data_IF_482121281731
#
_entry.id   IF_482121281731
#
_cell.length_a   1.000
_cell.length_b   1.000
_cell.length_c   1.000
_cell.angle_alpha   90.00
_cell.angle_beta   90.00
_cell.angle_gamma   90.00
#
_symmetry.space_group_name_H-M   'P 1'
#
loop_
_entity.id
_entity.type
_entity.pdbx_description
1 polymer ?
#
# COMPACT_ATOMS: atom_id res chain seq x y z
N UNK A 1 6.33 32.91 2.84
CA UNK A 1 7.50 32.94 1.62
C UNK A 1 6.74 33.70 0.26
N UNK A 2 7.39 34.73 0.25
CA UNK A 2 7.58 34.92 -1.35
C UNK A 2 7.89 34.09 -2.61
N UNK A 3 7.24 33.61 -3.16
CA UNK A 3 7.75 32.85 -4.33
C UNK A 3 7.96 33.56 -5.58
N UNK A 4 9.32 34.10 -5.37
CA UNK A 4 10.26 35.23 -6.27
C UNK A 4 10.05 33.98 -7.23
N UNK A 5 9.22 34.09 -8.65
CA UNK A 5 9.53 33.97 -10.19
C UNK A 5 11.38 34.27 -10.83
N UNK A 6 11.73 33.54 -11.06
CA UNK A 6 12.62 33.76 -11.49
C UNK A 6 12.68 34.18 -12.85
N UNK A 7 12.87 35.30 -13.26
CA UNK A 7 12.99 35.28 -15.03
C UNK A 7 14.02 34.67 -15.84
N UNK A 8 15.00 33.99 -14.96
CA UNK A 8 15.96 33.26 -15.94
C UNK A 8 15.24 31.48 -15.33
N UNK A 9 14.63 30.79 -16.66
CA UNK A 9 14.46 29.76 -16.84
C UNK A 9 15.55 28.81 -16.79
N UNK A 10 16.67 29.38 -17.28
CA UNK A 10 17.66 28.20 -17.14
C UNK A 10 18.03 27.84 -15.21
N UNK A 11 17.91 29.13 -14.62
CA UNK A 11 18.09 29.08 -12.90
C UNK A 11 16.78 27.97 -12.63
N UNK A 12 15.64 28.29 -13.09
CA UNK A 12 14.07 27.34 -12.58
C UNK A 12 14.73 25.96 -12.97
N UNK A 13 14.97 25.57 -14.54
CA UNK A 13 15.49 23.93 -14.42
C UNK A 13 16.46 23.31 -13.38
N UNK A 14 17.69 24.33 -13.43
CA UNK A 14 19.13 23.71 -13.05
C UNK A 14 18.38 23.42 -11.38
N UNK A 15 17.44 24.11 -10.23
CA UNK A 15 16.86 24.15 -9.33
C UNK A 15 15.71 22.90 -9.15
N UNK A 16 15.20 22.29 -10.26
CA UNK A 16 14.69 20.99 -10.41
C UNK A 16 14.99 19.99 -9.95
N UNK A 17 14.26 18.78 -9.64
CA UNK A 17 15.01 17.62 -8.83
C UNK A 17 15.61 16.15 -9.78
N UNK A 18 14.78 16.10 -10.88
CA UNK A 18 15.57 15.29 -12.08
C UNK A 18 15.72 16.44 -13.44
N UNK A 19 16.51 15.71 -14.21
CA UNK A 19 16.64 15.83 -15.88
C UNK A 19 15.43 15.99 -16.24
N UNK A 20 14.90 14.98 -16.62
CA UNK A 20 13.24 14.84 -17.18
C UNK A 20 12.04 16.01 -16.68
N UNK A 21 12.26 16.41 -15.28
CA UNK A 21 11.60 17.41 -14.88
C UNK A 21 12.18 18.88 -15.37
N UNK A 22 13.50 19.11 -15.93
CA UNK A 22 13.54 20.36 -16.26
C UNK A 22 13.79 20.69 -17.71
N UNK A 23 12.86 19.93 -18.52
CA UNK A 23 12.09 20.36 -19.47
C UNK A 23 11.25 21.51 -19.88
N UNK A 24 11.39 21.95 -20.10
CA UNK A 24 10.72 23.64 -20.85
C UNK A 24 9.78 23.76 -22.35
N UNK A 25 8.80 24.11 -22.23
CA UNK A 25 8.10 23.52 -23.76
C UNK A 25 7.59 25.56 -23.95
N UNK A 26 8.22 25.96 -24.93
CA UNK A 26 7.26 27.40 -25.51
C UNK A 26 6.43 27.25 -26.26
N UNK A 27 4.89 26.96 -26.57
CA UNK A 27 4.01 26.99 -26.94
C UNK A 27 3.59 27.25 -28.34
N UNK A 28 4.03 28.94 -28.07
CA UNK A 28 3.70 30.46 -28.90
C UNK A 28 5.06 30.09 -30.29
N UNK A 29 6.27 29.68 -29.70
CA UNK A 29 7.28 29.50 -30.73
C UNK A 29 7.71 27.90 -31.18
N UNK A 30 7.19 26.74 -30.27
CA UNK A 30 7.24 25.41 -30.75
C UNK A 30 8.33 24.59 -30.32
N UNK A 31 8.70 25.42 -29.46
CA UNK A 31 10.12 25.23 -29.05
C UNK A 31 10.46 24.61 -27.71
N UNK A 32 11.25 23.27 -27.95
CA UNK A 32 11.47 22.30 -26.26
C UNK A 32 12.91 23.35 -26.06
N UNK A 33 13.05 23.24 -24.69
CA UNK A 33 14.56 24.06 -23.93
C UNK A 33 14.86 22.94 -23.45
N UNK A 34 16.53 22.83 -23.25
CA UNK A 34 16.87 21.48 -22.50
C UNK A 34 18.23 21.63 -22.17
N UNK A 35 18.36 22.71 -20.69
CA UNK A 35 19.13 23.32 -20.77
C UNK A 35 20.45 21.93 -19.44
N UNK A 36 19.54 21.01 -19.09
CA UNK A 36 19.84 19.88 -17.95
C UNK A 36 20.06 18.75 -18.97
N UNK A 37 19.92 18.18 -19.99
CA UNK A 37 19.72 17.20 -20.55
C UNK A 37 19.18 16.00 -20.35
N UNK A 38 17.19 16.43 -20.30
CA UNK A 38 16.45 15.68 -20.05
C UNK A 38 16.14 15.31 -20.91
N UNK A 39 15.97 15.34 -22.23
CA UNK A 39 15.66 15.19 -23.59
C UNK A 39 16.47 13.58 -23.49
N UNK A 40 17.66 13.52 -23.33
CA UNK A 40 18.54 12.32 -23.84
C UNK A 40 17.61 11.28 -22.72
N UNK A 41 17.70 11.81 -21.49
CA UNK A 41 17.06 11.21 -20.42
C UNK A 41 16.22 10.38 -20.44
N UNK A 42 15.19 11.30 -20.88
CA UNK A 42 13.75 10.91 -21.39
C UNK A 42 13.87 9.81 -22.64
N UNK A 43 14.38 9.75 -23.32
CA UNK A 43 14.96 9.07 -24.33
C UNK A 43 15.56 7.62 -23.74
N UNK A 44 16.42 8.23 -23.26
CA UNK A 44 17.18 6.37 -22.31
C UNK A 44 16.21 6.11 -21.19
N UNK A 45 14.91 6.21 -20.91
CA UNK A 45 14.13 6.35 -19.66
C UNK A 45 14.93 6.17 -18.67
N UNK A 46 15.65 6.82 -18.29
CA UNK A 46 16.71 7.03 -17.16
C UNK A 46 16.20 8.30 -16.33
N UNK A 47 15.90 8.26 -14.67
CA UNK A 47 15.71 8.93 -13.78
C UNK A 47 17.36 9.43 -13.30
N UNK A 48 17.69 10.79 -13.26
CA UNK A 48 19.16 11.56 -13.05
C UNK A 48 18.30 12.64 -12.49
N UNK A 49 19.11 12.71 -11.22
CA UNK A 49 19.31 14.22 -10.49
C UNK A 49 20.24 15.27 -11.82
N UNK A 50 19.85 16.37 -11.43
CA UNK A 50 20.36 17.72 -12.13
C UNK A 50 21.48 17.88 -10.86
N UNK A 51 22.47 18.10 -11.06
CA UNK A 51 23.88 18.32 -10.66
C UNK A 51 24.50 17.27 -9.82
N UNK A 52 25.12 17.21 -8.87
CA UNK A 52 25.55 16.56 -8.11
C UNK A 52 23.88 15.74 -7.12
N UNK A 53 23.97 14.48 -7.55
CA UNK A 53 22.87 13.99 -6.49
C UNK A 53 23.01 13.78 -4.83
N UNK A 54 24.13 13.81 -4.35
CA UNK A 54 24.11 14.13 -2.69
C UNK A 54 23.58 15.63 -2.43
N UNK A 55 24.51 16.82 -2.91
CA UNK A 55 23.70 18.23 -3.26
C UNK A 55 22.30 18.14 -3.10
N UNK A 56 22.06 17.48 -4.67
CA UNK A 56 20.64 17.54 -4.36
C UNK A 56 19.42 16.89 -3.36
N UNK A 57 19.79 15.77 -3.00
CA UNK A 57 19.23 15.51 -1.69
C UNK A 57 19.63 15.90 -0.48
N UNK A 58 20.41 16.59 -0.31
CA UNK A 58 20.64 17.53 0.46
C UNK A 58 19.81 19.02 0.75
N UNK A 59 19.32 19.50 -0.22
CA UNK A 59 18.45 20.29 -0.31
C UNK A 59 16.48 19.91 -0.30
N UNK A 60 16.10 19.19 -0.65
CA UNK A 60 14.65 18.12 0.01
C UNK A 60 14.98 16.33 -0.31
N UNK A 61 14.84 16.34 1.05
CA UNK A 61 15.56 14.46 0.87
C UNK A 61 14.08 14.13 0.53
N UNK A 62 12.93 14.31 0.92
CA UNK A 62 11.82 13.52 -0.38
C UNK A 62 12.40 13.47 -1.86
N UNK A 63 13.47 14.46 -2.58
CA UNK A 63 13.68 13.80 -3.98
C UNK A 63 14.11 12.38 -3.64
N UNK A 64 14.17 11.72 -2.27
CA UNK A 64 14.74 10.26 -2.59
C UNK A 64 13.79 9.21 -2.61
N UNK A 65 12.50 9.59 -1.95
CA UNK A 65 11.15 9.24 -2.80
C UNK A 65 10.65 9.14 -3.99
N UNK A 66 11.06 10.55 -4.67
CA UNK A 66 10.73 10.68 -5.50
C UNK A 66 11.26 10.22 -6.67
N UNK A 67 12.52 9.83 -6.64
CA UNK A 67 13.23 9.10 -7.47
C UNK A 67 12.70 7.76 -7.60
N UNK A 68 12.55 7.25 -6.76
CA UNK A 68 12.02 5.84 -6.99
C UNK A 68 10.60 6.01 -7.02
N UNK A 69 9.82 6.87 -7.05
CA UNK A 69 8.81 6.78 -7.68
C UNK A 69 8.13 7.36 -8.97
N UNK A 70 9.18 7.90 -9.66
CA UNK A 70 9.33 8.46 -11.13
C UNK A 70 9.69 7.10 -11.67
N UNK A 71 11.13 6.41 -10.97
CA UNK A 71 11.10 5.53 -11.82
C UNK A 71 9.97 4.57 -11.98
N UNK A 72 8.97 4.22 -11.20
CA UNK A 72 8.56 3.19 -11.15
C UNK A 72 7.07 3.12 -11.82
N UNK A 73 6.79 4.71 -11.36
CA UNK A 73 5.74 5.37 -12.47
C UNK A 73 5.78 5.11 -13.90
N UNK A 74 7.55 5.79 -14.49
CA UNK A 74 7.89 5.77 -15.78
C UNK A 74 7.96 4.77 -16.72
N UNK A 75 8.32 3.29 -15.68
CA UNK A 75 8.74 2.70 -16.06
C UNK A 75 10.97 2.69 -16.36
N UNK A 76 10.87 3.32 -15.70
CA UNK A 76 12.26 4.40 -16.30
C UNK A 76 13.65 3.59 -14.99
N UNK A 77 14.87 3.75 -15.55
CA UNK A 77 16.13 2.91 -14.50
C UNK A 77 16.42 4.33 -13.93
N UNK A 78 16.68 4.10 -12.41
CA UNK A 78 17.25 5.14 -11.82
C UNK A 78 18.93 5.12 -12.00
N UNK A 79 19.32 6.34 -12.56
CA UNK A 79 21.35 6.14 -13.33
C UNK A 79 21.65 5.95 -11.95
N UNK A 80 22.82 5.03 -12.11
CA UNK A 80 23.75 4.70 -11.08
C UNK A 80 24.09 5.51 -9.64
N UNK A 81 24.95 6.42 -10.38
CA UNK A 81 25.10 7.39 -9.73
C UNK A 81 23.87 7.64 -8.80
N UNK A 82 22.71 8.36 -9.64
CA UNK A 82 21.54 8.90 -8.60
C UNK A 82 21.53 7.57 -7.25
N UNK A 83 21.00 6.27 -8.05
CA UNK A 83 20.99 5.09 -6.93
C UNK A 83 21.86 4.68 -6.05
N UNK A 84 23.09 5.36 -6.13
CA UNK A 84 24.17 4.94 -5.08
C UNK A 84 23.73 5.93 -4.35
N UNK A 85 23.38 7.56 -4.69
CA UNK A 85 23.13 8.40 -3.78
C UNK A 85 21.60 8.40 -3.02
N UNK A 86 21.00 8.11 -3.51
CA UNK A 86 19.96 7.40 -2.78
C UNK A 86 19.85 6.13 -1.97
N UNK A 87 20.59 5.59 -2.50
CA UNK A 87 21.01 4.25 -0.86
C UNK A 87 21.79 4.99 0.14
N UNK A 88 23.09 5.78 0.02
CA UNK A 88 23.71 6.40 0.88
C UNK A 88 22.87 7.15 1.96
N UNK A 89 22.23 8.22 1.45
CA UNK A 89 21.31 9.32 2.04
C UNK A 89 20.22 8.37 2.15
N UNK A 90 19.76 7.24 2.40
CA UNK A 90 18.13 6.29 2.58
C UNK A 90 17.46 7.56 3.92
N UNK A 91 18.71 6.82 5.16
CA UNK A 91 18.27 7.48 6.46
C UNK A 91 17.54 8.98 6.75
N UNK A 92 18.31 10.07 5.93
CA UNK A 92 17.80 11.22 6.03
C UNK A 92 16.05 11.30 5.84
N UNK A 93 15.66 10.39 4.75
CA UNK A 93 13.92 10.36 4.94
C UNK A 93 13.15 10.94 5.69
N UNK A 94 13.77 10.30 7.08
CA UNK A 94 13.17 10.47 7.83
C UNK A 94 13.52 12.24 8.98
N UNK A 95 13.68 12.88 7.89
CA UNK A 95 13.86 14.70 8.30
C UNK A 95 12.56 14.90 7.46
N UNK A 96 11.94 14.07 6.68
CA UNK A 96 10.70 14.70 5.95
C UNK A 96 9.63 14.67 6.42
N UNK A 97 8.38 15.70 6.28
CA UNK A 97 7.07 15.40 7.29
C UNK A 97 6.35 14.19 6.54
N UNK A 98 5.72 13.66 7.78
CA UNK A 98 4.83 12.53 7.58
C UNK A 98 4.11 12.26 6.22
N UNK A 99 3.34 13.30 6.37
CA UNK A 99 2.37 13.60 4.90
C UNK A 99 3.05 13.53 4.00
N UNK A 100 4.29 14.49 3.46
CA UNK A 100 4.95 14.35 2.53
C UNK A 100 5.26 12.81 2.08
N UNK A 101 5.44 12.06 2.91
CA UNK A 101 6.12 10.94 2.63
C UNK A 101 4.86 9.90 2.48
N UNK A 102 3.88 10.03 3.04
CA UNK A 102 2.52 9.61 2.98
C UNK A 102 1.92 9.47 1.47
N UNK A 103 2.20 11.10 1.22
CA UNK A 103 1.76 11.15 -0.43
C UNK A 103 2.35 10.85 -1.71
N UNK A 104 3.69 10.33 -1.26
CA UNK A 104 4.78 9.87 -2.04
C UNK A 104 4.24 8.54 -2.26
N UNK A 105 3.92 7.71 -1.09
CA UNK A 105 3.86 6.41 -0.91
C UNK A 105 2.67 5.99 -1.62
N UNK A 106 1.86 7.07 -1.34
CA UNK A 106 -0.15 6.86 -2.25
C UNK A 106 0.28 6.67 -3.86
N UNK A 107 1.28 6.96 -4.37
CA UNK A 107 1.80 7.44 -5.94
C UNK A 107 2.43 6.30 -5.86
N UNK A 108 3.29 5.98 -5.28
CA UNK A 108 4.11 4.92 -5.32
C UNK A 108 3.82 3.30 -5.72
N UNK A 109 2.68 2.93 -4.75
CA UNK A 109 1.65 1.76 -4.74
C UNK A 109 0.74 1.92 -5.53
N UNK A 110 0.18 3.01 -6.71
CA UNK A 110 -0.46 2.61 -7.38
C UNK A 110 -0.53 1.80 -8.53
N UNK A 111 -1.52 0.86 -9.02
CA UNK A 111 -1.57 -0.34 -9.70
C UNK A 111 -1.42 0.62 -11.55
N UNK A 112 -0.74 0.15 -11.99
CA UNK A 112 -0.34 -1.19 -11.98
C UNK A 112 0.88 -2.07 -11.17
N UNK A 113 1.77 -0.34 -11.44
CA UNK A 113 3.69 -0.96 -10.96
C UNK A 113 3.63 -1.42 -9.02
N UNK A 114 2.69 -1.33 -8.39
CA UNK A 114 2.82 -1.40 -7.23
C UNK A 114 3.95 -2.33 -6.11
N UNK A 115 3.99 -3.66 -7.09
CA UNK A 115 5.02 -4.63 -7.08
C UNK A 115 6.50 -4.19 -6.72
N UNK A 116 6.62 -3.60 -8.06
CA UNK A 116 8.16 -2.51 -8.32
C UNK A 116 7.96 -1.80 -7.70
N UNK A 117 7.16 -1.20 -7.09
CA UNK A 117 7.26 -0.08 -5.99
C UNK A 117 8.33 -0.72 -4.84
N UNK A 118 7.29 -1.57 -3.99
CA UNK A 118 7.81 -2.46 -2.96
C UNK A 118 9.72 -2.63 -3.39
N UNK A 119 9.32 -3.57 -4.44
CA UNK A 119 10.69 -3.86 -4.40
C UNK A 119 12.09 -2.76 -4.83
N UNK A 120 11.68 -1.85 -5.41
CA UNK A 120 12.18 -0.63 -5.61
C UNK A 120 13.02 0.24 -4.07
N UNK A 121 11.97 0.34 -3.77
CA UNK A 121 12.04 1.05 -2.21
C UNK A 121 12.60 0.30 -1.47
N UNK A 122 13.04 -1.21 -1.22
CA UNK A 122 13.51 -2.24 -0.60
C UNK A 122 15.01 -2.13 -0.94
N UNK A 123 15.22 -2.65 -2.19
CA UNK A 123 16.67 -2.13 -3.26
C UNK A 123 17.20 -1.14 -2.93
N UNK A 124 16.65 0.42 -2.70
CA UNK A 124 16.95 1.67 -2.24
C UNK A 124 17.40 2.07 -1.00
N UNK A 125 17.10 0.98 -0.14
CA UNK A 125 17.16 0.72 1.46
C UNK A 125 16.05 2.07 1.80
N UNK A 126 15.06 2.58 1.33
CA UNK A 126 14.38 3.37 1.84
C UNK A 126 13.34 2.73 2.48
N UNK A 127 13.06 1.56 2.48
CA UNK A 127 11.97 0.69 3.16
C UNK A 127 11.75 0.82 4.44
N UNK A 128 13.08 0.46 5.09
CA UNK A 128 12.88 0.22 6.25
C UNK A 128 13.08 1.81 7.22
N UNK A 129 13.69 2.31 6.69
CA UNK A 129 12.95 4.24 7.04
C UNK A 129 11.68 4.82 7.09
N UNK A 130 11.01 4.41 5.89
CA UNK A 130 9.50 4.85 6.00
C UNK A 130 8.54 3.93 6.20
N UNK A 131 8.82 2.95 6.09
CA UNK A 131 7.85 1.15 6.87
C UNK A 131 8.62 0.13 7.63
N UNK A 132 9.70 0.01 8.92
CA UNK A 132 10.47 -0.60 9.04
C UNK A 132 9.28 -2.01 9.52
N UNK A 133 8.59 -1.70 9.87
CA UNK A 133 7.09 -2.92 9.94
C UNK A 133 7.24 -3.91 8.69
N UNK A 134 7.21 -2.80 7.53
CA UNK A 134 7.13 -4.06 6.22
C UNK A 134 8.24 -4.54 6.21
N UNK A 135 9.50 -3.60 6.41
CA UNK A 135 11.29 -3.97 6.31
C UNK A 135 11.85 -5.60 7.01
N UNK A 136 10.78 -5.69 8.36
CA UNK A 136 10.75 -6.90 9.20
C UNK A 136 10.23 -8.10 8.55
N UNK A 137 9.01 -7.89 7.29
CA UNK A 137 8.43 -9.28 6.83
C UNK A 137 9.69 -9.56 5.90
N UNK A 138 10.74 -9.35 5.70
CA UNK A 138 11.58 -9.88 4.50
C UNK A 138 12.29 -11.12 5.63
N UNK A 139 12.11 -11.97 4.68
CA UNK A 139 12.60 -14.03 5.60
C UNK A 139 12.07 -14.10 6.56
N UNK A 140 11.10 -13.49 6.45
CA UNK A 140 9.71 -14.23 7.54
C UNK A 140 9.17 -15.63 7.04
N UNK A 141 9.83 -16.67 7.45
CA UNK A 141 9.62 -18.00 7.09
C UNK A 141 8.19 -18.42 7.22
N UNK A 142 6.99 -18.80 5.98
CA UNK A 142 5.85 -19.11 6.08
C UNK A 142 5.74 -20.92 5.96
N UNK A 143 4.60 -21.86 6.31
CA UNK A 143 4.64 -22.90 6.22
C UNK A 143 4.48 -23.14 4.55
N UNK A 144 5.52 -23.87 4.10
CA UNK A 144 5.13 -24.06 2.49
C UNK A 144 4.25 -24.71 2.00
N UNK A 145 3.18 -25.62 2.78
CA UNK A 145 2.02 -26.39 2.72
C UNK A 145 0.40 -25.00 2.10
N UNK A 146 0.89 -24.06 2.79
CA UNK A 146 -0.21 -23.08 2.35
C UNK A 146 0.49 -21.62 1.61
N UNK A 147 1.81 -21.40 1.76
CA UNK A 147 2.69 -20.25 1.18
C UNK A 147 4.34 -20.56 0.30
N UNK A 148 3.52 -21.34 -0.65
CA UNK A 148 4.75 -21.91 -1.46
C UNK A 148 5.52 -21.03 -2.14
N UNK A 149 5.00 -19.62 -2.17
CA UNK A 149 5.74 -18.09 -2.80
C UNK A 149 6.43 -17.94 -1.99
N UNK A 150 6.97 -18.49 -1.19
CA UNK A 150 8.18 -18.49 -0.04
C UNK A 150 8.06 -16.95 1.37
N UNK A 151 8.77 -16.42 1.80
CA UNK A 151 8.22 -15.31 3.23
C UNK A 151 7.34 -14.51 2.90
N UNK A 152 7.20 -14.19 4.04
CA UNK A 152 5.78 -12.58 3.91
C UNK A 152 5.90 -11.67 2.79
N UNK A 153 7.46 -10.97 3.05
CA UNK A 153 7.47 -10.43 1.81
C UNK A 153 6.82 -10.28 0.86
N UNK A 154 7.53 -11.62 0.14
CA UNK A 154 7.34 -12.40 -1.27
C UNK A 154 5.48 -12.08 -1.56
N UNK A 155 5.26 -12.76 -0.71
CA UNK A 155 3.67 -12.33 -0.94
C UNK A 155 2.91 -11.74 -0.53
N UNK A 156 3.27 -10.86 0.03
CA UNK A 156 2.64 -9.12 -0.06
C UNK A 156 3.04 -8.73 -1.35
N UNK A 157 4.41 -8.59 -2.12
CA UNK A 157 4.88 -8.14 -3.32
C UNK A 157 4.00 -9.22 -4.27
N UNK A 158 3.58 -10.37 -4.15
CA UNK A 158 2.78 -10.65 -5.16
C UNK A 158 1.54 -10.40 -5.32
N UNK A 159 0.61 -9.83 -4.49
CA UNK A 159 -1.01 -9.85 -3.99
C UNK A 159 -0.68 -7.96 -4.90
N UNK A 160 0.13 -7.67 -4.51
CA UNK A 160 0.59 -6.15 -4.76
C UNK A 160 0.34 -6.61 -6.73
N UNK A 161 1.23 -7.17 -7.36
CA UNK A 161 1.55 -7.66 -8.54
C UNK A 161 -0.31 -8.23 -9.50
N UNK A 162 -1.23 -8.05 -8.19
CA UNK A 162 -2.42 -8.93 -8.34
C UNK A 162 -3.65 -7.87 -8.53
N UNK A 163 -3.21 -6.79 -7.86
CA UNK A 163 -4.19 -5.44 -7.78
C UNK A 163 -4.90 -5.29 -9.00
N UNK A 164 -6.39 -4.95 -8.90
CA UNK A 164 -6.86 -4.48 -10.24
C UNK A 164 -6.54 -2.88 -10.39
N UNK A 165 -6.66 -2.49 -12.03
CA UNK A 165 -6.25 -0.96 -11.95
C UNK A 165 -7.23 -0.35 -11.14
N UNK A 166 -8.23 -0.42 -10.95
CA UNK A 166 -8.73 0.61 -10.20
C UNK A 166 -9.08 0.36 -8.32
N UNK A 167 -7.97 -0.36 -8.00
CA UNK A 167 -8.08 -0.47 -6.65
C UNK A 167 -7.42 0.96 -5.62
N UNK A 168 -8.51 0.85 -5.02
CA UNK A 168 -8.48 1.81 -3.76
C UNK A 168 -7.18 2.19 -3.08
N UNK A 169 -6.52 3.28 -2.29
CA UNK A 169 -6.07 3.65 -1.27
C UNK A 169 -6.14 2.39 0.20
N UNK A 170 -7.81 2.14 0.47
CA UNK A 170 -8.17 1.22 1.38
C UNK A 170 -7.60 -0.36 1.04
N UNK A 171 -8.10 -0.73 -0.06
CA UNK A 171 -7.67 -2.17 -0.78
C UNK A 171 -6.03 -2.12 -0.72
N UNK A 172 -5.25 -1.14 -1.09
CA UNK A 172 -3.62 -1.29 -1.61
C UNK A 172 -2.96 -1.43 0.15
N UNK A 173 -3.71 -0.52 1.19
CA UNK A 173 -2.83 -0.39 2.19
C UNK A 173 -3.37 -1.57 3.13
N UNK A 174 -4.71 -2.09 2.81
CA UNK A 174 -4.87 -3.69 3.50
C UNK A 174 -3.95 -4.75 3.12
N UNK A 175 -3.63 -4.67 1.36
CA UNK A 175 -2.73 -5.46 1.47
C UNK A 175 -0.85 -5.07 1.55
N UNK A 176 -0.81 -4.27 1.77
CA UNK A 176 0.24 -4.23 2.40
C UNK A 176 0.50 -4.75 4.30
N UNK A 177 -0.57 -4.34 4.88
CA UNK A 177 -0.85 -4.42 5.97
C UNK A 177 -1.57 -5.95 6.84
N UNK A 178 -1.71 -6.21 5.79
CA UNK A 178 -3.07 -7.63 6.42
C UNK A 178 -1.98 -8.76 7.23
N UNK A 179 -0.61 -8.68 6.38
CA UNK A 179 0.39 -9.75 7.33
C UNK A 179 1.08 -9.63 8.10
N UNK A 180 1.36 -7.96 8.28
CA UNK A 180 2.27 -7.15 8.99
C UNK A 180 2.86 -7.32 10.06
N UNK A 181 2.42 -8.27 10.98
CA UNK A 181 2.35 -8.71 12.14
C UNK A 181 2.91 -10.29 12.53
N UNK A 182 2.94 -10.66 11.18
CA UNK A 182 3.88 -12.04 11.19
C UNK A 182 5.03 -12.36 11.94
N UNK A 183 5.90 -11.18 11.70
CA UNK A 183 7.54 -11.47 12.11
C UNK A 183 7.13 -11.39 13.91
N UNK A 184 6.20 -10.44 14.40
CA UNK A 184 5.59 -10.01 15.96
C UNK A 184 5.45 -11.79 16.43
N UNK A 185 4.44 -11.92 15.68
CA UNK A 185 4.02 -13.07 16.43
C UNK A 185 4.20 -14.17 15.99
N UNK A 186 5.46 -14.38 15.27
CA UNK A 186 5.75 -16.08 14.80
C UNK A 186 6.41 -16.95 16.14
N UNK A 187 5.86 -18.14 15.94
CA UNK A 187 6.52 -19.02 16.81
C UNK A 187 6.87 -21.06 16.34
N UNK A 188 6.97 -21.48 16.97
CA UNK A 188 7.64 -22.72 16.20
C UNK A 188 7.10 -23.68 17.31
N UNK A 189 6.52 -24.67 17.04
CA UNK A 189 5.70 -25.39 17.82
C UNK A 189 5.71 -26.93 17.03
N UNK A 190 6.46 -27.46 17.71
CA UNK A 190 6.95 -29.27 17.19
C UNK A 190 7.36 -29.07 15.66
N UNK A 191 8.32 -28.05 15.15
CA UNK A 191 8.75 -27.52 14.46
C UNK A 191 8.42 -26.71 13.28
N UNK A 192 6.67 -26.78 13.64
CA UNK A 192 5.75 -25.73 12.93
C UNK A 192 5.88 -24.64 12.68
N UNK A 193 5.58 -23.75 11.66
CA UNK A 193 5.67 -22.16 12.18
C UNK A 193 4.81 -22.04 12.26
N UNK A 194 3.80 -21.35 13.39
CA UNK A 194 2.35 -20.69 13.69
C UNK A 194 2.78 -19.29 13.68
N UNK A 195 1.21 -18.05 13.35
CA UNK A 195 0.83 -17.18 13.48
C UNK A 195 0.08 -16.42 14.25
N UNK A 196 -0.16 -17.23 15.34
CA UNK A 196 -1.67 -17.32 16.31
C UNK A 196 -2.05 -15.54 16.91
N UNK A 197 -2.99 -15.06 16.20
CA UNK A 197 -3.56 -13.73 16.32
C UNK A 197 -2.84 -12.02 15.54
N UNK A 198 -1.58 -13.23 14.43
CA UNK A 198 -1.38 -11.81 13.81
C UNK A 198 -2.29 -10.91 13.11
N UNK A 199 -3.36 -11.50 13.41
CA UNK A 199 -4.71 -10.62 13.01
C UNK A 199 -5.43 -9.58 13.50
N UNK A 200 -4.60 -9.76 14.81
CA UNK A 200 -5.29 -9.06 16.25
C UNK A 200 -3.83 -7.85 16.05
N UNK A 201 -3.00 -8.75 16.07
CA UNK A 201 -1.60 -7.69 16.38
C UNK A 201 -1.67 -6.49 15.48
N UNK A 202 -1.71 -7.21 14.00
CA UNK A 202 -1.46 -6.46 13.15
C UNK A 202 -2.63 -5.58 12.32
N UNK A 203 -3.98 -5.54 13.38
CA UNK A 203 -4.56 -4.25 13.12
C UNK A 203 -4.46 -3.25 14.11
N UNK A 204 -3.29 -3.87 14.85
CA UNK A 204 -3.35 -2.65 16.21
C UNK A 204 -1.97 -1.57 15.94
N UNK A 205 -1.23 -2.59 14.95
CA UNK A 205 -0.10 -1.88 14.83
C UNK A 205 0.07 -1.60 12.84
N UNK A 206 -1.30 -1.71 12.42
CA UNK A 206 -1.89 -0.91 11.37
C UNK A 206 -2.21 0.78 11.36
N UNK A 207 -3.03 0.60 12.78
CA UNK A 207 -3.52 2.25 13.43
C UNK A 207 -2.30 2.84 13.74
N UNK A 208 -1.24 2.13 13.92
CA UNK A 208 -0.06 3.29 15.18
C UNK A 208 0.96 3.38 13.21
N UNK A 209 1.02 2.61 12.32
CA UNK A 209 1.56 2.78 11.16
C UNK A 209 0.92 4.01 10.75
N UNK A 210 -0.33 3.81 9.90
CA UNK A 210 -1.30 4.88 10.03
C UNK A 210 -1.45 6.36 9.82
N UNK A 211 -1.91 6.14 11.76
CA UNK A 211 -1.13 7.47 12.38
C UNK A 211 -0.05 7.82 12.35
N UNK A 212 0.72 7.77 12.09
CA UNK A 212 2.75 7.79 12.13
C UNK A 212 2.51 8.76 10.78
N UNK A 213 2.07 7.46 9.92
CA UNK A 213 1.82 8.78 8.43
C UNK A 213 0.92 9.28 8.07
N UNK A 214 0.04 9.94 9.53
CA UNK A 214 -0.75 10.69 9.05
C UNK A 214 -1.86 10.77 8.43
N UNK A 215 -2.68 9.22 8.04
CA UNK A 215 -3.78 8.96 7.42
C UNK A 215 -4.91 9.82 8.10
N UNK A 216 -6.15 9.89 6.99
CA UNK A 216 -7.20 10.18 7.41
C UNK A 216 -7.94 9.00 7.83
N UNK A 217 -8.56 9.45 9.76
CA UNK A 217 -9.03 8.37 10.45
C UNK A 217 -10.08 7.40 9.70
N UNK A 218 -10.73 7.85 9.21
CA UNK A 218 -12.16 6.83 8.25
C UNK A 218 -11.31 5.27 7.07
N UNK A 219 -10.22 6.38 6.64
CA UNK A 219 -9.04 5.01 5.90
C UNK A 219 -8.02 4.23 7.04
N UNK A 220 -8.11 4.33 7.82
CA UNK A 220 -6.76 3.93 9.10
C UNK A 220 -8.55 3.08 9.44
N UNK A 221 -9.36 3.60 9.43
CA UNK A 221 -10.52 2.40 10.29
C UNK A 221 -10.89 1.68 9.43
N UNK A 222 -11.05 1.91 7.86
CA UNK A 222 -11.35 0.75 6.61
C UNK A 222 -10.11 -0.26 6.89
N UNK A 223 -8.85 0.14 6.91
CA UNK A 223 -8.07 -1.01 6.27
C UNK A 223 -7.67 -1.63 7.89
N UNK A 224 -7.67 -0.80 8.86
CA UNK A 224 -7.44 -1.85 10.24
C UNK A 224 -8.66 -2.78 10.31
N UNK A 225 -9.69 -2.66 10.09
CA UNK A 225 -10.91 -3.55 9.96
C UNK A 225 -10.65 -4.81 8.85
N UNK A 226 -9.93 -4.37 8.08
CA UNK A 226 -9.59 -5.48 6.59
C UNK A 226 -8.41 -6.45 7.31
N UNK A 227 -7.93 -5.58 8.04
CA UNK A 227 -6.27 -6.79 8.56
C UNK A 227 -7.04 -7.28 9.66
N UNK A 228 -8.06 -7.22 10.96
CA UNK A 228 -8.45 -7.72 11.68
C UNK A 228 -9.15 -9.28 11.30
N UNK A 229 -10.16 -9.02 9.96
CA UNK A 229 -10.71 -9.82 9.35
C UNK A 229 -10.31 -10.68 8.41
N UNK A 230 -8.97 -10.40 7.70
CA UNK A 230 -8.59 -10.90 6.72
C UNK A 230 -8.35 -12.51 6.92
N UNK A 231 -8.66 -13.27 7.93
CA UNK A 231 -8.69 -14.69 8.33
C UNK A 231 -9.82 -15.37 8.49
N UNK A 232 -11.10 -14.20 8.37
CA UNK A 232 -12.61 -14.69 8.69
C UNK A 232 -13.23 -15.73 7.67
N UNK A 233 -12.40 -15.27 6.38
CA UNK A 233 -13.39 -15.55 5.07
C UNK A 233 -12.74 -17.04 4.35
N UNK A 234 -11.31 -17.55 5.77
CA UNK A 234 -10.66 -19.01 5.22
C UNK A 234 -12.15 -20.14 4.95
N UNK A 235 -12.73 -20.10 6.11
CA UNK A 235 -13.66 -21.16 6.12
C UNK A 235 -15.37 -20.68 6.26
N UNK A 236 -15.67 -19.64 4.74
CA UNK A 236 -17.08 -19.30 3.97
C UNK A 236 -18.15 -20.48 3.62
N UNK A 237 -17.74 -20.94 3.38
CA UNK A 237 -18.66 -22.38 2.93
C UNK A 237 -19.20 -23.34 3.99
N UNK A 238 -18.73 -23.23 5.37
CA UNK A 238 -18.33 -23.84 6.59
C UNK A 238 -19.60 -22.65 7.20
N UNK A 239 -20.21 -21.36 7.01
CA UNK A 239 -20.61 -20.96 7.78
C UNK A 239 -22.55 -20.78 7.67
N UNK A 240 -22.68 -20.30 8.74
CA UNK A 240 -24.18 -19.97 8.27
C UNK A 240 -24.73 -19.02 7.90
N UNK A 241 -26.22 -19.30 6.81
CA UNK A 241 -26.62 -17.83 6.21
C UNK A 241 -26.75 -17.34 7.08
N UNK A 242 -27.04 -17.10 8.42
CA UNK A 242 -26.87 -15.56 9.22
C UNK A 242 -25.66 -14.90 9.36
N UNK A 243 -24.82 -15.77 9.12
CA UNK A 243 -23.21 -15.22 9.32
C UNK A 243 -22.85 -14.56 8.13
N UNK A 244 -23.16 -15.03 7.32
CA UNK A 244 -22.74 -14.51 5.65
C UNK A 244 -23.60 -13.56 5.32
N UNK A 245 -25.03 -13.05 5.86
CA UNK A 245 -25.60 -11.74 5.99
C UNK A 245 -25.39 -10.89 6.54
N UNK A 246 -24.52 -11.31 8.09
CA UNK A 246 -23.52 -10.16 8.84
C UNK A 246 -22.71 -9.39 8.40
N UNK A 247 -21.74 -10.50 7.21
CA UNK A 247 -20.36 -10.38 6.40
C UNK A 247 -21.27 -9.62 5.24
N UNK A 248 -21.77 -9.58 4.87
CA UNK A 248 -22.55 -9.26 3.56
C UNK A 248 -23.08 -7.56 3.61
N UNK A 249 -23.34 -7.53 4.82
CA UNK A 249 -23.60 -5.88 5.45
C UNK A 249 -22.59 -5.17 5.67
N UNK A 250 -21.23 -6.08 6.37
CA UNK A 250 -20.39 -4.79 6.87
C UNK A 250 -19.86 -3.62 5.43
N UNK A 251 -19.74 -2.18 5.99
CA UNK A 251 -19.39 -1.73 5.02
C UNK A 251 -17.96 -1.48 4.14
N UNK A 252 -17.11 -2.37 4.87
CA UNK A 252 -15.92 -3.14 4.77
C UNK A 252 -15.85 -4.31 3.60
N UNK A 253 -16.94 -4.82 3.45
CA UNK A 253 -17.06 -6.07 2.61
C UNK A 253 -16.58 -6.20 1.67
N UNK A 254 -16.52 -5.63 0.65
CA UNK A 254 -16.15 -5.29 -0.82
C UNK A 254 -14.65 -5.38 -0.73
N UNK A 255 -13.83 -4.57 0.34
CA UNK A 255 -12.41 -4.46 0.24
C UNK A 255 -12.09 -6.20 0.63
N UNK A 256 -12.84 -6.23 1.89
CA UNK A 256 -12.39 -7.71 2.61
C UNK A 256 -12.33 -8.94 1.56
N UNK A 257 -13.70 -9.33 0.91
CA UNK A 257 -13.48 -9.88 -0.29
C UNK A 257 -12.49 -9.47 -1.49
N UNK A 258 -12.25 -8.59 -2.02
CA UNK A 258 -11.26 -8.30 -2.79
C UNK A 258 -9.75 -8.94 -2.05
N UNK A 259 -9.69 -8.57 -0.67
CA UNK A 259 -8.63 -8.74 -0.23
C UNK A 259 -8.03 -10.10 0.00
N UNK A 260 -8.98 -11.27 0.44
CA UNK A 260 -9.48 -12.73 0.07
C UNK A 260 -8.71 -13.20 -0.95
N UNK A 261 -9.73 -12.64 -2.19
CA UNK A 261 -9.35 -12.95 -3.18
C UNK A 261 -7.92 -13.01 -4.08
N UNK A 262 -7.32 -11.80 -3.18
CA UNK A 262 -5.93 -11.68 -3.81
C UNK A 262 -4.73 -12.65 -3.04
N UNK A 263 -4.98 -12.65 -1.82
CA UNK A 263 -4.17 -13.66 -0.85
C UNK A 263 -4.29 -14.63 -0.97
N UNK A 264 -5.33 -15.63 -1.71
CA UNK A 264 -5.98 -16.63 -2.06
C UNK A 264 -5.10 -16.98 -3.77
N UNK A 265 -4.86 -16.03 -4.34
CA UNK A 265 -4.62 -15.69 -5.73
C UNK A 265 -2.75 -15.89 -5.32
N UNK A 266 -2.25 -15.04 -4.50
CA UNK A 266 -0.62 -14.80 -4.26
C UNK A 266 -0.49 -15.92 -3.63
N UNK A 267 -1.40 -16.74 -2.75
CA UNK A 267 -1.34 -18.29 -1.83
C UNK A 267 -0.96 -19.71 -2.41
N UNK A 268 -2.29 -20.51 -2.69
CA UNK A 268 -2.62 -21.66 -3.07
C UNK A 268 -3.07 -21.23 -4.70
N UNK A 269 -3.31 -20.54 -4.99
CA UNK A 269 -4.28 -20.05 -6.27
C UNK A 269 -5.89 -20.38 -5.94
N UNK A 270 -6.36 -21.29 -5.52
CA UNK A 270 -7.49 -21.79 -4.80
C UNK A 270 -8.72 -20.53 -4.55
N UNK A 271 -9.63 -20.39 -5.75
CA UNK A 271 -10.37 -19.10 -5.86
C UNK A 271 -11.93 -19.36 -5.09
N UNK A 272 -11.95 -21.16 -4.74
CA UNK A 272 -13.44 -21.82 -4.11
C UNK A 272 -13.93 -20.98 -2.88
N UNK A 273 -13.74 -20.40 -2.05
CA UNK A 273 -14.25 -19.32 -1.33
C UNK A 273 -14.24 -18.15 -1.36
N UNK A 274 -13.39 -17.47 -2.40
CA UNK A 274 -13.89 -16.00 -2.86
C UNK A 274 -14.83 -15.89 -3.94
N UNK A 275 -15.02 -17.22 -5.04
CA UNK A 275 -16.34 -17.09 -5.67
C UNK A 275 -17.65 -17.92 -5.07
N UNK A 276 -17.66 -18.41 -4.04
CA UNK A 276 -18.38 -19.14 -3.36
C UNK A 276 -19.00 -17.57 -2.77
N UNK A 277 -18.30 -16.64 -2.29
CA UNK A 277 -18.46 -15.50 -1.26
C UNK A 277 -19.37 -14.69 -2.68
N UNK A 278 -18.96 -14.50 -3.52
CA UNK A 278 -19.12 -13.71 -4.94
C UNK A 278 -20.74 -13.98 -5.19
N UNK A 279 -20.74 -15.60 -5.52
CA UNK A 279 -22.02 -16.51 -5.77
C UNK A 279 -23.07 -15.72 -4.81
N UNK A 280 -23.21 -15.96 -3.48
CA UNK A 280 -23.73 -15.66 -2.02
C UNK A 280 -23.83 -13.99 -1.86
N UNK A 281 -23.30 -13.27 -2.40
CA UNK A 281 -23.06 -12.12 -2.51
C UNK A 281 -24.09 -11.42 -3.60
N UNK A 282 -24.37 -11.90 -4.55
CA UNK A 282 -25.18 -11.81 -5.74
C UNK A 282 -26.55 -12.35 -5.43
N UNK A 283 -26.90 -14.03 -4.79
CA UNK A 283 -27.93 -14.19 -4.25
C UNK A 283 -28.44 -13.26 -3.17
N UNK A 284 -28.03 -12.76 -2.45
CA UNK A 284 -28.28 -11.93 -1.64
C UNK A 284 -29.13 -10.62 -1.62
N UNK A 285 -28.24 -9.51 -2.56
CA UNK A 285 -28.67 -8.99 -3.21
C UNK A 285 -30.06 -9.21 -3.75
N UNK A 286 -30.37 -9.97 -4.36
CA UNK A 286 -31.57 -10.30 -5.41
C UNK A 286 -32.64 -10.51 -4.16
N UNK A 287 -32.46 -10.68 -2.92
CA UNK A 287 -33.10 -11.01 -1.93
C UNK A 287 -34.57 -9.83 -2.05
N UNK A 288 -35.08 -9.51 -1.74
CA UNK A 288 -35.99 -8.84 -0.76
C UNK A 288 -35.32 -8.31 0.30
N UNK A 289 -34.73 -6.49 0.67
CA UNK A 289 -33.94 -6.17 1.65
C UNK A 289 -34.59 -7.00 3.14
N UNK A 290 -33.37 -6.83 3.89
CA UNK A 290 -33.64 -6.91 5.01
C UNK A 290 -34.50 -6.05 5.85
N UNK A 291 -35.75 -6.28 5.78
CA UNK A 291 -36.53 -4.93 6.55
C UNK A 291 -35.70 -4.91 8.06
N UNK A 292 -35.46 -3.60 8.42
CA UNK A 292 -35.25 -3.54 9.61
C UNK A 292 -36.16 -4.18 10.94
N UNK A 293 -35.41 -4.77 12.05
CA UNK A 293 -36.27 -5.17 12.94
C UNK A 293 -37.25 -4.37 12.93
N UNK A 294 -38.74 -4.21 12.75
CA UNK A 294 -39.48 -3.31 13.10
C UNK A 294 -39.40 -2.97 14.88
N UNK A 295 -38.67 -3.88 15.65
CA UNK A 295 -38.44 -3.58 17.00
C UNK A 295 -37.10 -4.18 17.42
N UNK A 296 -36.05 -3.48 18.02
CA UNK A 296 -34.51 -3.65 18.43
C UNK A 296 -34.77 -3.98 19.81
N UNK A 297 -33.39 -4.28 20.14
CA UNK A 297 -33.27 -5.01 21.43
C UNK A 297 -33.56 -2.88 22.18
N UNK A 298 -32.88 -1.89 22.28
CA UNK A 298 -32.82 -0.66 22.18
C UNK A 298 -34.21 -0.39 22.74
N UNK A 299 -35.28 -0.56 21.96
CA UNK A 299 -36.81 -0.30 21.52
C UNK A 299 -37.61 -1.19 22.86
N UNK A 300 -37.15 -2.24 22.88
CA UNK A 300 -37.28 -3.07 24.25
C UNK A 300 -36.80 -2.82 25.42
N UNK A 301 -35.59 -2.15 25.62
CA UNK A 301 -35.39 -1.57 26.84
C UNK A 301 -35.64 -0.16 27.04
N UNK A 302 -36.19 0.40 25.96
CA UNK A 302 -36.96 1.78 26.02
C UNK A 302 -38.14 1.30 26.54
N UNK A 303 -39.13 0.66 26.39
CA UNK A 303 -40.07 -0.33 27.09
C UNK A 303 -40.01 -0.89 28.29
N UNK A 304 -39.49 -0.51 29.01
CA UNK A 304 -38.42 -1.21 30.27
C UNK A 304 -38.45 -2.80 30.35
N UNK A 305 -38.12 -3.51 29.16
CA UNK A 305 -37.55 -4.69 29.61
C UNK A 305 -36.16 -4.59 30.00
N UNK A 306 -35.70 -5.21 31.10
CA UNK A 306 -34.02 -5.53 31.49
C UNK A 306 -33.10 -6.33 30.39
N UNK A 307 -31.67 -6.03 29.87
CA UNK A 307 -30.91 -6.50 28.98
C UNK A 307 -31.18 -8.14 29.45
N UNK A 308 -31.45 -8.82 28.75
CA UNK A 308 -31.34 -10.31 28.45
C UNK A 308 -29.59 -10.70 29.18
N UNK A 309 -29.79 -11.39 29.62
CA UNK A 309 -28.44 -12.59 30.28
C UNK A 309 -27.97 -13.13 29.12
#
# INVERSE_FOLDING_TARGET
>A
ARVAFPDDWVADAERRDFTINGLFYDPLADEMHDWVGGQADLDARRIRTIGDPAERFGEDRLRLLRAVRFAVQLGFEIAPATFAAVQQHAAAIREVSAERIRDELLKLFRPPHAARGLDLLHESRLLPEVLPELAATIGCEQPPEYHPEGDVFTHIRLMLSHLPDDAGTTLIWSVLMHDIAKPATQSRDEGRIRFSGHEKVGAVMTLEIMNRLRFPKANSAVVKTCVRHHMQLKDAQQMRPATLRKLFLRPTFPVELTLHRLDSLASSGKLDNAEFLESKLAEFKDQPGLQKPLVDGGDLIALGQAPGA
#
